data_IF_616365221683
#
_entry.id   IF_616365221683
#
_cell.length_a   1.000
_cell.length_b   1.000
_cell.length_c   1.000
_cell.angle_alpha   90.00
_cell.angle_beta   90.00
_cell.angle_gamma   90.00
#
_symmetry.space_group_name_H-M   'P 1'
#
loop_
_entity.id
_entity.type
_entity.pdbx_description
1 polymer ?
#
# COMPACT_ATOMS: atom_id res chain seq x y z
N UNK A 1 27.80 -23.46 5.92
CA UNK A 1 26.87 -21.94 6.14
C UNK A 1 26.71 -21.52 4.74
N UNK A 2 27.33 -21.45 4.05
CA UNK A 2 26.64 -20.43 2.18
C UNK A 2 26.03 -21.13 1.85
N UNK A 3 26.02 -22.38 1.54
CA UNK A 3 25.11 -23.08 0.64
C UNK A 3 23.72 -23.37 1.12
N UNK A 4 23.37 -22.69 2.55
CA UNK A 4 21.82 -23.00 2.96
C UNK A 4 21.21 -21.29 3.29
N UNK A 5 21.91 -20.69 2.58
CA UNK A 5 21.97 -18.82 2.59
C UNK A 5 21.59 -18.53 0.72
N UNK A 6 22.23 -19.40 0.23
CA UNK A 6 21.99 -19.59 -1.40
C UNK A 6 20.64 -20.30 -1.81
N UNK A 7 19.74 -21.20 -1.03
CA UNK A 7 18.73 -21.70 -1.13
C UNK A 7 17.82 -21.15 -1.19
N UNK A 8 18.10 -20.70 0.92
CA UNK A 8 17.03 -19.84 1.18
C UNK A 8 16.65 -18.40 0.04
N UNK A 9 17.96 -17.75 -0.29
CA UNK A 9 17.64 -17.23 -1.67
C UNK A 9 17.18 -16.91 -2.56
N UNK A 10 17.40 -18.02 -2.93
CA UNK A 10 16.50 -18.95 -4.42
C UNK A 10 15.07 -18.94 -3.96
N UNK A 11 14.77 -19.68 -3.08
CA UNK A 11 13.57 -19.92 -2.73
C UNK A 11 12.98 -18.51 -2.57
N UNK A 12 13.22 -17.58 -1.77
CA UNK A 12 12.63 -16.02 -1.44
C UNK A 12 12.43 -15.63 -3.04
N UNK A 13 13.58 -15.90 -3.61
CA UNK A 13 13.39 -15.11 -5.41
C UNK A 13 12.40 -15.43 -6.13
N UNK A 14 12.42 -17.01 -6.06
CA UNK A 14 10.92 -17.58 -6.41
C UNK A 14 10.09 -17.17 -6.13
N UNK A 15 9.38 -17.18 -4.71
CA UNK A 15 8.32 -16.98 -4.47
C UNK A 15 7.94 -15.42 -4.54
N UNK A 16 8.44 -14.35 -4.71
CA UNK A 16 8.41 -13.12 -5.70
C UNK A 16 8.45 -13.11 -6.49
N UNK A 17 8.65 -14.00 -7.06
CA UNK A 17 8.88 -13.93 -8.79
C UNK A 17 7.33 -14.64 -9.07
N UNK A 18 6.71 -15.61 -8.14
CA UNK A 18 5.59 -15.83 -8.78
C UNK A 18 4.10 -15.38 -7.65
N UNK A 19 4.67 -14.56 -6.96
CA UNK A 19 3.46 -13.61 -6.55
C UNK A 19 3.29 -12.66 -7.31
N UNK A 20 4.42 -12.02 -7.90
CA UNK A 20 4.24 -10.97 -9.12
C UNK A 20 3.85 -11.34 -9.96
N UNK A 21 3.76 -12.50 -10.81
CA UNK A 21 3.07 -13.09 -12.06
C UNK A 21 1.79 -13.29 -11.81
N UNK A 22 1.61 -13.87 -10.21
CA UNK A 22 0.09 -14.01 -10.14
C UNK A 22 -0.75 -12.90 -10.24
N UNK A 23 -0.30 -11.90 -9.39
CA UNK A 23 -0.80 -10.30 -9.10
C UNK A 23 -0.79 -10.06 -10.82
N UNK A 24 -0.17 -9.90 -11.62
CA UNK A 24 -0.10 -9.46 -12.88
C UNK A 24 -0.94 -9.74 -13.60
N UNK A 25 -1.24 -11.27 -13.62
CA UNK A 25 -1.80 -11.56 -13.88
C UNK A 25 -3.90 -11.23 -13.68
N UNK A 26 -3.79 -11.58 -12.79
CA UNK A 26 -4.59 -10.84 -12.00
C UNK A 26 -5.52 -9.83 -12.18
N UNK A 27 -4.84 -8.76 -12.18
CA UNK A 27 -4.82 -7.34 -12.62
C UNK A 27 -4.62 -6.91 -14.43
N UNK A 28 -4.69 -7.71 -15.16
CA UNK A 28 -4.35 -8.04 -16.37
C UNK A 28 -3.12 -7.46 -17.15
N UNK A 29 -2.30 -7.94 -17.07
CA UNK A 29 -0.91 -7.90 -17.24
C UNK A 29 -1.03 -6.19 -17.79
N UNK A 30 -0.35 -5.10 -15.97
CA UNK A 30 -0.43 -3.77 -16.41
C UNK A 30 1.09 -3.81 -17.09
N UNK A 31 1.41 -2.48 -17.55
CA UNK A 31 2.52 -2.27 -18.12
C UNK A 31 3.87 -2.16 -17.25
N UNK A 32 4.04 -2.75 -16.15
CA UNK A 32 4.97 -3.14 -15.42
C UNK A 32 6.02 -4.72 -15.46
N UNK A 33 7.20 -4.31 -15.05
CA UNK A 33 8.50 -4.86 -15.56
C UNK A 33 8.77 -5.38 -13.63
N UNK A 34 8.98 -6.52 -13.16
CA UNK A 34 9.69 -6.97 -11.85
C UNK A 34 11.66 -6.95 -12.55
N UNK A 35 12.02 -6.07 -11.00
CA UNK A 35 13.76 -6.35 -11.08
C UNK A 35 13.67 -6.27 -9.71
N UNK A 36 14.42 -7.61 -9.39
CA UNK A 36 14.93 -7.56 -8.01
C UNK A 36 16.47 -6.99 -7.74
N UNK A 37 16.77 -5.87 -6.91
CA UNK A 37 17.96 -5.26 -6.40
C UNK A 37 18.81 -6.67 -5.67
N UNK A 38 20.36 -7.06 -5.98
CA UNK A 38 21.44 -7.30 -4.75
C UNK A 38 20.94 -6.53 -3.73
N UNK A 39 21.08 -7.10 -2.57
CA UNK A 39 21.02 -6.51 -1.16
C UNK A 39 22.49 -5.38 -0.80
N UNK A 40 23.30 -5.61 -1.74
CA UNK A 40 24.06 -4.95 -1.98
C UNK A 40 24.56 -3.08 -2.71
N UNK A 41 23.41 -3.61 -3.68
CA UNK A 41 23.07 -2.23 -4.38
C UNK A 41 22.51 -1.15 -3.55
N UNK A 42 22.89 -0.52 -2.95
CA UNK A 42 22.13 1.21 -2.55
C UNK A 42 22.11 1.34 -3.54
N UNK A 43 20.59 1.65 -3.74
CA UNK A 43 20.43 2.98 -4.32
C UNK A 43 21.12 4.19 -4.08
N UNK A 44 21.95 4.79 -4.64
CA UNK A 44 22.85 6.07 -4.90
C UNK A 44 21.30 7.18 -4.24
N UNK A 45 21.44 7.72 -2.89
CA UNK A 45 21.24 9.28 -2.28
C UNK A 45 19.70 8.84 -2.70
N UNK A 46 19.00 8.75 -1.07
CA UNK A 46 17.59 10.22 -0.66
C UNK A 46 16.45 8.80 -1.19
N UNK A 47 16.23 7.73 -1.95
CA UNK A 47 14.90 7.25 -1.77
C UNK A 47 15.07 5.69 -0.95
N UNK A 48 15.38 6.14 0.22
CA UNK A 48 15.58 5.00 0.66
C UNK A 48 13.72 3.99 1.58
N UNK A 49 13.02 3.68 0.30
CA UNK A 49 11.80 3.20 0.33
C UNK A 49 12.31 1.92 -0.23
N UNK A 50 11.49 0.65 0.69
CA UNK A 50 11.59 -0.75 0.17
C UNK A 50 11.54 -0.75 -0.87
N UNK A 51 10.35 -0.59 -1.66
CA UNK A 51 9.66 -0.35 -3.10
C UNK A 51 10.42 1.22 -4.08
N UNK A 52 10.51 0.72 -5.15
CA UNK A 52 10.26 2.07 -6.06
C UNK A 52 9.80 1.40 -7.58
N UNK A 53 8.90 2.22 -8.39
CA UNK A 53 8.94 1.85 -9.13
C UNK A 53 9.06 3.12 -10.00
N UNK A 54 10.10 3.12 -11.32
CA UNK A 54 10.58 3.66 -11.89
C UNK A 54 10.55 3.53 -13.40
N UNK A 55 10.08 4.59 -14.46
CA UNK A 55 10.35 3.97 -15.79
C UNK A 55 8.97 2.39 -15.71
N UNK A 56 8.20 1.82 -15.04
CA UNK A 56 7.47 1.02 -14.98
C UNK A 56 8.30 -0.54 -14.88
N UNK A 57 8.80 -0.22 -14.14
CA UNK A 57 9.93 -1.00 -13.40
C UNK A 57 10.08 -1.09 -11.93
N UNK A 58 9.56 -2.03 -10.97
CA UNK A 58 9.05 -2.49 -9.74
C UNK A 58 10.66 -2.58 -9.22
N UNK A 59 10.62 -2.24 -8.35
CA UNK A 59 12.50 -2.28 -7.32
C UNK A 59 11.91 -2.70 -5.87
N UNK A 60 12.11 -3.91 -5.37
CA UNK A 60 11.84 -4.52 -4.41
C UNK A 60 13.21 -4.84 -3.31
N UNK A 61 13.23 -4.13 -2.31
CA UNK A 61 14.09 -4.55 -1.29
C UNK A 61 14.10 -6.14 -0.74
N UNK A 62 15.14 -6.89 -0.36
CA UNK A 62 14.47 -8.06 0.16
C UNK A 62 14.01 -8.69 1.29
N UNK A 63 13.84 -7.77 2.22
CA UNK A 63 13.50 -7.18 3.78
C UNK A 63 11.90 -6.37 3.25
N UNK A 64 11.35 -6.75 2.52
CA UNK A 64 9.61 -5.96 2.15
C UNK A 64 8.76 -6.66 2.97
N UNK A 65 8.89 -7.97 3.49
CA UNK A 65 8.14 -8.61 4.00
C UNK A 65 8.49 -8.13 5.40
N UNK A 66 7.20 -8.09 6.54
CA UNK A 66 7.39 -7.91 8.43
C UNK A 66 7.67 -9.22 8.54
N UNK A 67 8.68 -9.09 9.33
CA UNK A 67 8.49 -10.15 10.75
C UNK A 67 7.14 -10.65 11.16
N UNK A 68 7.41 -12.29 11.12
CA UNK A 68 5.99 -12.70 11.41
C UNK A 68 4.53 -12.34 10.65
N UNK A 69 5.10 -12.05 9.50
CA UNK A 69 3.82 -12.11 8.62
C UNK A 69 4.49 -13.54 7.45
N UNK A 70 2.79 -13.66 6.73
CA UNK A 70 3.30 -15.30 6.16
C UNK A 70 3.37 -14.14 4.70
N UNK A 71 4.84 -14.62 4.06
CA UNK A 71 5.42 -14.02 3.29
C UNK A 71 4.85 -13.70 1.99
N UNK A 72 4.30 -15.00 1.29
CA UNK A 72 3.34 -14.85 0.31
C UNK A 72 2.11 -14.28 0.40
N UNK A 73 1.46 -14.49 1.47
CA UNK A 73 0.37 -13.17 1.48
C UNK A 73 0.29 -12.21 1.56
N UNK A 74 1.18 -11.63 1.89
CA UNK A 74 1.21 -10.43 2.39
C UNK A 74 2.12 -9.81 0.49
N UNK A 75 3.18 -10.90 -0.10
CA UNK A 75 3.93 -10.32 -1.10
C UNK A 75 2.51 -10.07 -2.33
N UNK A 76 1.35 -10.95 -2.56
CA UNK A 76 0.47 -10.92 -3.19
C UNK A 76 -0.35 -9.79 -2.88
N UNK A 77 -0.63 -9.79 -1.88
CA UNK A 77 -1.86 -7.97 -1.61
C UNK A 77 -0.77 -6.70 -1.99
N UNK A 78 0.70 -7.06 -1.60
CA UNK A 78 1.65 -5.66 -1.64
C UNK A 78 1.23 -5.44 -3.39
N UNK A 79 1.72 -6.69 -4.59
CA UNK A 79 1.79 -6.25 -5.81
C UNK A 79 0.53 -5.85 -6.50
N UNK A 80 -0.64 -6.94 -5.97
CA UNK A 80 -2.22 -6.23 -6.19
C UNK A 80 -2.57 -4.92 -5.84
N UNK A 81 -2.12 -4.03 -4.43
CA UNK A 81 -2.17 -2.76 -4.44
C UNK A 81 -1.28 -2.22 -5.26
N UNK A 82 -0.21 -2.30 -5.33
CA UNK A 82 0.97 -1.25 -5.97
C UNK A 82 0.36 -0.89 -7.74
N UNK A 83 0.11 -2.59 -8.28
CA UNK A 83 -0.26 -2.66 -9.68
C UNK A 83 -1.73 -1.95 -9.55
N UNK A 84 -2.59 -2.30 -8.96
CA UNK A 84 -4.01 -1.23 -8.69
C UNK A 84 -3.92 0.35 -8.75
N UNK A 85 -2.45 1.27 -8.12
CA UNK A 85 -2.42 2.18 -8.45
C UNK A 85 -1.22 2.43 -9.70
N UNK A 86 -1.14 1.54 -10.47
CA UNK A 86 -0.43 1.46 -11.47
C UNK A 86 -1.60 1.44 -13.05
N UNK A 87 -2.29 0.17 -12.41
CA UNK A 87 -3.18 0.59 -13.71
C UNK A 87 -4.92 0.89 -13.69
N UNK A 88 -4.46 1.15 -12.38
CA UNK A 88 -6.18 1.75 -11.84
C UNK A 88 -6.51 2.94 -11.39
N UNK A 89 -5.05 3.81 -11.35
CA UNK A 89 -4.42 4.96 -10.65
C UNK A 89 -5.86 5.65 -11.05
N UNK A 90 -6.33 5.40 -9.58
CA UNK A 90 -8.03 6.48 -9.71
C UNK A 90 -7.84 7.56 -10.14
N UNK A 91 -6.95 8.74 -10.00
CA UNK A 91 -6.65 9.91 -10.71
C UNK A 91 -5.71 9.97 -11.12
N UNK A 92 -5.94 10.40 -12.77
CA UNK A 92 -5.35 11.58 -13.82
C UNK A 92 -3.72 12.36 -13.41
N UNK A 93 -2.86 12.63 -13.19
CA UNK A 93 -2.12 13.67 -13.16
C UNK A 93 -3.10 15.27 -12.56
N UNK A 94 -4.22 15.22 -13.65
CA UNK A 94 -5.24 16.52 -12.98
C UNK A 94 -6.04 16.06 -11.72
N UNK A 95 -6.61 15.32 -12.01
CA UNK A 95 -6.98 14.79 -10.30
C UNK A 95 -6.36 14.45 -9.17
N UNK A 96 -5.28 13.97 -9.56
CA UNK A 96 -4.44 13.64 -8.45
C UNK A 96 -4.61 15.42 -7.46
N UNK A 97 -3.77 16.48 -8.35
CA UNK A 97 -4.01 17.38 -8.01
C UNK A 97 -5.15 18.39 -7.95
N UNK A 98 -6.12 18.25 -8.48
CA UNK A 98 -7.49 18.59 -7.79
C UNK A 98 -7.52 18.41 -6.62
N UNK A 99 -7.48 16.71 -5.80
CA UNK A 99 -7.84 16.43 -4.65
C UNK A 99 -6.70 16.92 -3.65
N UNK A 100 -5.64 17.41 -4.07
CA UNK A 100 -4.57 17.75 -3.35
C UNK A 100 -4.96 19.36 -2.86
N UNK A 101 -5.28 19.69 -4.00
CA UNK A 101 -6.07 21.52 -3.92
C UNK A 101 -7.19 21.76 -2.73
N UNK A 102 -8.07 20.61 -2.85
CA UNK A 102 -9.10 20.67 -2.11
C UNK A 102 -9.32 20.34 -0.78
N UNK A 103 -7.55 19.62 -0.47
CA UNK A 103 -7.33 19.32 0.70
C UNK A 103 -6.44 20.43 1.22
N UNK A 104 -5.91 21.25 0.02
CA UNK A 104 -4.73 22.27 0.61
C UNK A 104 -6.12 23.40 1.40
N UNK A 105 -7.31 23.81 0.74
CA UNK A 105 -8.08 25.04 0.91
C UNK A 105 -8.77 24.34 2.44
N UNK A 106 -8.40 23.50 2.85
CA UNK A 106 -9.26 22.95 4.40
C UNK A 106 -7.58 23.09 5.44
N UNK A 107 -6.28 22.40 5.07
CA UNK A 107 -5.54 21.71 6.04
C UNK A 107 -3.72 23.26 5.67
N UNK A 108 -4.66 24.32 4.50
CA UNK A 108 -3.78 25.37 4.38
C UNK A 108 -2.09 24.90 4.19
N UNK A 109 -1.72 24.00 4.51
CA UNK A 109 -0.43 23.62 4.23
C UNK A 109 -0.36 21.88 2.79
N UNK A 110 0.65 22.14 2.32
CA UNK A 110 0.89 21.55 1.18
C UNK A 110 1.53 19.95 1.39
N UNK A 111 2.27 19.78 2.43
CA UNK A 111 3.10 18.46 2.95
C UNK A 111 1.33 17.66 3.40
N UNK A 112 0.51 18.51 4.75
CA UNK A 112 -0.25 18.06 4.67
C UNK A 112 -1.80 17.22 3.63
N UNK A 113 -1.88 18.16 2.76
CA UNK A 113 -2.65 17.90 1.09
C UNK A 113 -2.32 16.97 0.48
N UNK A 114 -0.84 16.67 0.43
CA UNK A 114 -0.09 15.31 -0.14
C UNK A 114 -0.41 14.20 0.81
N UNK A 115 -0.24 14.18 2.09
CA UNK A 115 -0.20 13.09 3.05
C UNK A 115 -1.77 12.37 3.05
N UNK A 116 -2.62 13.72 3.17
CA UNK A 116 -4.52 13.15 3.12
C UNK A 116 -4.66 13.01 1.74
N UNK A 117 -4.20 13.14 0.53
CA UNK A 117 -4.16 12.55 -0.54
C UNK A 117 -3.92 11.30 -1.19
N UNK A 118 -2.26 11.18 -0.22
CA UNK A 118 -1.57 9.17 -0.55
C UNK A 118 -2.92 8.55 0.93
N UNK A 119 -2.87 8.82 1.90
CA UNK A 119 -3.95 8.06 2.86
C UNK A 119 -5.30 7.93 1.90
N UNK A 120 -6.05 8.96 0.94
CA UNK A 120 -6.99 8.27 0.51
C UNK A 120 -6.60 7.45 -0.52
N UNK A 121 -5.65 7.92 -1.60
CA UNK A 121 -5.70 6.97 -2.21
C UNK A 121 -5.59 5.81 -2.19
N UNK A 122 -4.38 4.98 -1.17
CA UNK A 122 -4.75 3.63 -0.81
C UNK A 122 -5.08 3.01 0.14
N UNK A 123 -6.00 3.99 0.56
CA UNK A 123 -7.55 3.41 1.31
C UNK A 123 -8.57 3.39 0.30
N UNK A 124 -8.64 3.96 -0.91
CA UNK A 124 -9.78 3.39 -2.05
C UNK A 124 -9.39 2.25 -2.41
N UNK A 125 -8.18 2.23 -2.53
CA UNK A 125 -7.82 0.06 -3.01
C UNK A 125 -7.63 -0.41 -2.01
N UNK A 126 -6.89 -0.19 -0.90
CA UNK A 126 -7.46 -1.20 -0.07
C UNK A 126 -8.78 -1.86 0.53
N UNK A 127 -9.53 -0.68 0.54
CA UNK A 127 -10.81 -0.50 1.16
C UNK A 127 -12.11 -0.92 0.33
N UNK A 128 -12.08 -0.26 -1.34
CA UNK A 128 -12.94 -0.27 -1.85
C UNK A 128 -12.63 -1.43 -3.05
N UNK A 129 -11.48 -0.71 -3.88
CA UNK A 129 -10.92 -1.62 -4.97
C UNK A 129 -10.81 -3.06 -4.59
N UNK A 130 -9.71 -3.71 -3.90
CA UNK A 130 -9.31 -4.95 -3.75
C UNK A 130 -10.63 -5.94 -3.25
N UNK A 131 -10.85 -5.20 -2.30
CA UNK A 131 -12.27 -6.29 -1.86
C UNK A 131 -13.35 -6.41 -2.68
N UNK A 132 -14.25 -5.26 -3.76
CA UNK A 132 -14.91 -5.98 -4.62
C UNK A 132 -14.34 -6.66 -5.84
N UNK A 133 -12.77 -6.81 -5.99
CA UNK A 133 -12.37 -7.37 -7.19
C UNK A 133 -12.14 -8.76 -6.89
N UNK A 134 -11.26 -8.97 -5.33
CA UNK A 134 -11.40 -10.71 -4.71
C UNK A 134 -12.33 -10.92 -4.05
N UNK A 135 -13.29 -10.35 -3.49
CA UNK A 135 -14.41 -10.56 -2.03
C UNK A 135 -13.53 -11.07 -1.37
N UNK A 136 -11.90 -10.55 -0.89
CA UNK A 136 -11.39 -10.53 0.23
C UNK A 136 -10.95 -9.69 1.03
N UNK A 137 -10.73 -9.76 2.50
CA UNK A 137 -10.11 -8.57 3.39
C UNK A 137 -8.47 -8.44 2.86
N UNK A 138 -8.13 -7.40 2.60
CA UNK A 138 -6.36 -7.13 1.97
C UNK A 138 -5.96 -7.53 3.44
N UNK A 139 -4.84 -8.57 2.84
CA UNK A 139 -3.67 -8.90 3.75
C UNK A 139 -3.21 -7.65 4.83
N UNK A 140 -3.07 -6.58 4.65
CA UNK A 140 -2.78 -5.59 5.29
C UNK A 140 -3.24 -5.09 6.67
N UNK A 141 -4.59 -4.97 5.67
CA UNK A 141 -5.91 -5.47 7.26
C UNK A 141 -5.47 -5.62 8.19
N UNK A 142 -5.31 -7.12 7.78
CA UNK A 142 -5.21 -7.90 9.11
C UNK A 142 -3.81 -8.13 9.74
N UNK A 143 -3.23 -7.16 9.29
CA UNK A 143 -1.80 -7.16 10.30
C UNK A 143 -1.87 -6.20 10.91
N UNK A 144 -2.82 -5.03 11.60
CA UNK A 144 -3.17 -4.08 12.29
C UNK A 144 -2.45 -4.44 13.86
N UNK A 145 -1.69 -3.33 14.20
CA UNK A 145 -0.72 -3.78 15.24
C UNK A 145 0.25 -4.41 15.48
N UNK A 146 0.66 -5.13 14.35
CA UNK A 146 1.85 -5.85 13.87
C UNK A 146 3.14 -4.89 13.36
N UNK A 147 2.86 -3.83 12.80
CA UNK A 147 3.80 -3.75 11.76
C UNK A 147 4.28 -1.62 11.99
N UNK A 148 3.38 -1.24 12.71
CA UNK A 148 3.33 0.39 12.83
C UNK A 148 4.49 0.76 13.08
N UNK A 149 5.55 1.36 12.34
CA UNK A 149 6.61 2.24 12.25
C UNK A 149 6.60 3.55 11.97
N UNK A 150 5.02 4.07 11.63
CA UNK A 150 5.66 5.65 11.03
C UNK A 150 3.95 6.22 11.49
N UNK A 151 3.95 7.56 11.78
CA UNK A 151 2.64 7.98 11.96
C UNK A 151 1.59 7.92 10.56
N UNK A 152 1.86 7.94 9.52
CA UNK A 152 0.83 7.36 8.93
C UNK A 152 0.76 5.88 8.36
N UNK A 153 1.65 5.20 9.39
CA UNK A 153 1.04 4.17 9.74
C UNK A 153 -0.11 3.87 10.61
N UNK A 154 0.13 4.23 11.57
CA UNK A 154 -0.58 4.58 12.76
C UNK A 154 -1.89 4.84 12.54
N UNK A 155 -2.20 5.97 11.54
CA UNK A 155 -3.34 6.37 10.92
C UNK A 155 -3.94 5.46 10.42
N UNK A 156 -3.30 4.72 9.13
CA UNK A 156 -3.92 3.43 8.35
C UNK A 156 -4.42 2.37 8.96
N UNK A 157 -3.75 2.13 10.15
CA UNK A 157 -3.96 1.21 11.42
C UNK A 157 -5.52 1.70 12.50
N UNK A 158 -5.57 2.67 12.68
CA UNK A 158 -6.85 2.94 12.52
C UNK A 158 -8.06 3.10 12.04
N UNK A 159 -7.75 3.12 11.20
CA UNK A 159 -8.79 3.13 9.80
C UNK A 159 -9.21 1.65 9.53
N UNK A 160 -7.94 1.11 9.37
CA UNK A 160 -8.21 -0.50 9.28
C UNK A 160 -8.74 -1.46 10.61
N UNK A 161 -8.74 -1.12 11.66
CA UNK A 161 -9.34 -1.22 13.22
C UNK A 161 -11.03 -0.78 12.77
N UNK A 162 -11.20 -0.30 12.26
CA UNK A 162 -12.80 -0.10 11.83
C UNK A 162 -13.15 -0.99 10.78
N UNK A 163 -12.34 -1.88 10.20
CA UNK A 163 -12.97 -2.56 9.40
C UNK A 163 -12.27 -4.05 9.62
N UNK A 164 -11.41 -4.59 10.33
CA UNK A 164 -10.99 -5.51 10.96
C UNK A 164 -10.89 -5.37 12.18
N UNK A 165 -11.62 -6.11 13.20
CA UNK A 165 -11.47 -5.36 14.85
C UNK A 165 -10.01 -6.44 15.60
N UNK A 166 -9.19 -6.22 14.85
CA UNK A 166 -7.85 -7.18 15.57
C UNK A 166 -7.40 -6.43 16.70
N UNK A 167 -6.65 -5.59 16.74
CA UNK A 167 -6.26 -4.34 17.85
C UNK A 167 -6.28 -3.04 18.00
N UNK A 168 -6.67 -2.48 19.01
CA UNK A 168 -7.42 -1.25 18.98
C UNK A 168 -6.29 -0.16 19.19
N UNK A 169 -6.80 1.23 18.50
CA UNK A 169 -5.32 1.87 18.23
C UNK A 169 -4.87 2.26 19.53
N UNK A 170 -3.60 2.94 20.08
CA UNK A 170 -3.00 3.46 20.98
C UNK A 170 -4.05 4.89 21.31
N UNK A 171 -3.58 5.40 20.61
CA UNK A 171 -4.14 6.54 20.60
C UNK A 171 -5.79 6.95 20.37
N UNK A 172 -6.24 7.38 21.20
CA UNK A 172 -7.92 7.87 21.01
C UNK A 172 -8.28 8.79 19.91
N UNK A 173 -7.04 9.82 20.02
CA UNK A 173 -6.89 10.78 18.66
C UNK A 173 -7.36 10.03 17.26
N UNK A 174 -6.17 9.25 17.40
CA UNK A 174 -5.58 8.50 16.17
C UNK A 174 -7.12 7.51 15.64
N UNK A 175 -7.56 6.74 16.90
CA UNK A 175 -8.55 6.01 16.63
C UNK A 175 -10.25 7.05 16.18
N UNK A 176 -10.72 8.14 16.82
CA UNK A 176 -11.53 9.04 16.24
C UNK A 176 -11.04 9.22 14.63
N UNK A 177 -9.97 9.62 14.55
CA UNK A 177 -9.87 9.90 12.81
C UNK A 177 -9.88 9.06 12.15
N UNK A 178 -9.29 7.71 12.21
CA UNK A 178 -9.40 6.25 11.42
C UNK A 178 -10.61 6.41 11.62
N UNK A 179 -12.17 6.03 12.94
CA UNK A 179 -12.89 5.80 12.56
C UNK A 179 -13.84 7.05 11.38
N UNK A 180 -13.37 8.29 11.16
CA UNK A 180 -13.99 9.32 10.11
C UNK A 180 -14.23 9.16 8.56
N UNK A 181 -12.48 8.98 8.76
CA UNK A 181 -12.22 8.44 7.67
C UNK A 181 -12.35 7.01 7.08
N UNK A 182 -12.60 5.85 7.78
CA UNK A 182 -13.07 4.60 7.39
C UNK A 182 -14.49 4.79 7.03
N UNK A 183 -15.40 5.96 7.94
CA UNK A 183 -16.74 5.98 7.40
C UNK A 183 -16.96 6.79 6.32
N UNK A 184 -16.01 7.38 5.69
CA UNK A 184 -15.64 8.48 4.25
C UNK A 184 -15.77 7.15 3.51
N UNK A 185 -14.86 6.51 3.67
CA UNK A 185 -14.22 5.68 2.81
C UNK A 185 -15.43 4.51 2.54
N UNK A 186 -16.39 3.83 3.21
CA UNK A 186 -17.12 3.53 3.11
C UNK A 186 -18.89 3.80 2.51
N UNK A 187 -18.66 5.09 2.29
CA UNK A 187 -19.83 5.85 1.31
C UNK A 187 -20.00 5.40 -0.10
N UNK A 188 -20.93 4.98 -0.63
CA UNK A 188 -21.27 4.40 -1.84
C UNK A 188 -21.23 5.73 -2.91
N UNK A 189 -20.19 6.14 -2.77
CA UNK A 189 -20.17 7.50 -3.64
C UNK A 189 -19.01 7.75 -4.30
N UNK A 190 -18.74 8.13 -5.46
CA UNK A 190 -17.56 8.23 -6.42
C UNK A 190 -16.69 9.40 -5.57
N UNK A 191 -14.98 9.42 -6.04
CA UNK A 191 -14.02 9.63 -5.19
C UNK A 191 -15.06 10.93 -5.12
N UNK A 192 -15.05 11.59 -6.07
CA UNK A 192 -15.66 13.12 -6.59
C UNK A 192 -16.08 14.33 -5.20
N UNK A 193 -17.45 12.71 -5.18
CA UNK A 193 -18.29 13.34 -4.27
C UNK A 193 -17.90 13.28 -3.01
N UNK A 194 -17.07 12.52 -2.67
CA UNK A 194 -16.33 12.19 -1.04
C UNK A 194 -15.53 13.75 -0.73
N UNK A 195 -15.26 14.09 -1.68
CA UNK A 195 -14.08 15.08 -1.81
C UNK A 195 -14.84 16.66 -1.72
N UNK A 196 -15.97 16.89 -2.25
CA UNK A 196 -16.40 18.12 -2.01
C UNK A 196 -17.56 18.52 -0.59
#
# INVERSE_FOLDING_TARGET
>A
MELKNDLKEKDEISLIIDMFNQAWTELYCPPVRLSILPAEKKFNDKRSAPFAVLNGIIYIRPDIVPRGCNPGKYLLWYFRHEMAHIHNCPYDMKTAYSLEKAAFKVAEDWSLAYLATHIFADLQVNLNYLPKRFNEIPYIVKLVGLTSRSVLDEILEGVYFNVHHATKPRNREIANAGKEIATVMRLNMTWHSKVQ
#
